data_IF_994961141007
#
_entry.id   IF_994961141007
#
_cell.length_a   1.000
_cell.length_b   1.000
_cell.length_c   1.000
_cell.angle_alpha   90.00
_cell.angle_beta   90.00
_cell.angle_gamma   90.00
#
_symmetry.space_group_name_H-M   'P 1'
#
loop_
_entity.id
_entity.type
_entity.pdbx_description
1 polymer ?
#
# COMPACT_ATOMS: atom_id res chain seq x y z
N UNK A 1 17.45 9.29 -20.20
CA UNK A 1 18.07 8.39 -21.48
C UNK A 1 16.93 8.59 -22.00
N UNK A 2 17.12 9.35 -23.62
CA UNK A 2 16.36 9.88 -24.40
C UNK A 2 16.87 8.80 -26.00
N UNK A 3 15.17 8.18 -25.66
CA UNK A 3 15.21 7.09 -27.18
C UNK A 3 14.43 7.61 -27.85
N UNK A 4 14.76 7.69 -29.11
CA UNK A 4 13.71 7.51 -30.81
C UNK A 4 13.18 6.08 -30.70
N UNK A 5 11.94 6.79 -31.17
CA UNK A 5 10.96 5.03 -31.79
C UNK A 5 11.22 5.05 -32.93
N UNK A 6 10.68 3.89 -33.70
CA UNK A 6 10.53 3.68 -35.55
C UNK A 6 10.20 4.77 -35.77
N UNK A 7 9.12 5.17 -35.01
CA UNK A 7 8.46 6.57 -35.69
C UNK A 7 8.82 7.64 -35.46
N UNK A 8 9.94 8.07 -35.03
CA UNK A 8 10.68 9.25 -34.78
C UNK A 8 10.17 10.11 -33.26
N UNK A 9 9.41 9.55 -32.45
CA UNK A 9 8.79 9.83 -31.94
C UNK A 9 9.95 10.15 -30.50
N UNK A 10 10.05 10.89 -30.00
CA UNK A 10 11.25 10.54 -28.56
C UNK A 10 10.58 10.50 -27.67
N UNK A 11 11.09 9.71 -26.46
CA UNK A 11 10.62 9.35 -25.31
C UNK A 11 11.79 9.50 -24.34
N UNK A 12 11.54 10.23 -22.96
CA UNK A 12 12.49 10.12 -21.48
C UNK A 12 11.89 9.16 -20.90
N UNK A 13 13.24 7.98 -20.78
CA UNK A 13 13.53 6.96 -19.98
C UNK A 13 14.13 7.20 -18.83
N UNK A 14 13.85 6.45 -17.66
CA UNK A 14 14.68 6.72 -16.52
C UNK A 14 15.18 5.27 -15.80
N UNK A 15 16.07 4.30 -15.37
CA UNK A 15 16.06 3.42 -14.79
C UNK A 15 15.89 3.90 -13.03
N UNK A 16 15.71 4.68 -12.49
CA UNK A 16 15.30 5.25 -11.60
C UNK A 16 13.43 5.83 -11.51
N UNK A 17 12.71 5.82 -10.86
CA UNK A 17 11.42 6.72 -10.23
C UNK A 17 11.73 7.90 -10.74
N UNK A 18 11.35 8.58 -11.21
CA UNK A 18 11.78 10.42 -11.73
C UNK A 18 10.54 10.61 -12.10
N UNK A 19 10.44 11.91 -11.85
CA UNK A 19 9.30 13.40 -12.37
C UNK A 19 10.30 13.30 -13.86
N UNK A 20 9.43 13.16 -14.88
CA UNK A 20 9.86 13.50 -16.10
C UNK A 20 9.79 15.28 -16.51
N UNK A 21 8.84 16.11 -15.77
CA UNK A 21 9.60 17.38 -15.52
C UNK A 21 10.28 18.09 -14.92
N UNK A 22 10.10 18.02 -13.62
CA UNK A 22 11.17 18.83 -12.91
C UNK A 22 12.62 17.62 -12.40
N UNK A 23 12.59 16.55 -12.91
CA UNK A 23 13.84 15.72 -12.62
C UNK A 23 14.28 14.55 -11.28
N UNK A 24 13.10 15.35 -10.54
CA UNK A 24 12.62 14.73 -9.22
C UNK A 24 12.89 13.18 -8.83
N UNK A 25 13.64 12.94 -8.07
CA UNK A 25 14.10 11.53 -8.07
C UNK A 25 13.82 10.52 -6.77
N UNK A 26 12.28 9.76 -6.71
CA UNK A 26 11.64 9.15 -5.64
C UNK A 26 12.50 8.47 -5.13
N UNK A 27 12.13 8.11 -3.79
CA UNK A 27 12.79 6.99 -3.24
C UNK A 27 12.22 5.96 -3.37
N UNK A 28 12.46 4.62 -3.66
CA UNK A 28 12.64 3.51 -3.77
C UNK A 28 11.00 3.18 -2.74
N UNK A 29 10.13 2.54 -2.92
CA UNK A 29 8.99 1.96 -1.54
C UNK A 29 9.43 0.69 -1.14
N UNK A 30 10.63 1.25 0.14
CA UNK A 30 10.63 0.23 1.10
C UNK A 30 9.56 -0.22 2.20
N UNK A 31 9.41 -1.66 2.45
CA UNK A 31 8.48 -1.44 4.08
C UNK A 31 8.84 -0.59 5.08
N UNK A 32 9.76 -0.16 5.08
CA UNK A 32 9.88 0.95 6.70
C UNK A 32 9.26 2.23 6.35
N UNK A 33 8.87 2.43 5.00
CA UNK A 33 8.09 3.82 4.92
C UNK A 33 6.53 3.73 5.07
N UNK A 34 5.81 2.69 5.39
CA UNK A 34 5.19 2.28 6.11
C UNK A 34 4.66 2.20 7.60
N UNK A 35 5.93 2.25 7.69
CA UNK A 35 6.12 1.40 9.62
C UNK A 35 6.06 3.56 9.81
N UNK A 36 5.37 3.36 11.39
CA UNK A 36 5.08 4.93 11.59
C UNK A 36 6.23 4.71 13.10
N UNK A 37 7.00 3.79 13.14
CA UNK A 37 7.65 3.68 14.09
C UNK A 37 9.09 3.38 13.73
N UNK A 38 9.25 3.58 12.59
CA UNK A 38 10.77 4.36 11.54
C UNK A 38 10.37 5.72 11.39
N UNK A 39 11.60 6.48 11.48
CA UNK A 39 11.70 8.25 11.18
C UNK A 39 11.44 7.94 9.55
N UNK A 40 11.62 7.07 8.91
CA UNK A 40 11.60 7.14 7.45
C UNK A 40 10.22 7.09 6.71
N UNK A 41 8.93 6.63 7.79
CA UNK A 41 7.70 6.30 7.19
C UNK A 41 6.82 7.65 8.18
N UNK A 42 7.50 7.47 9.30
CA UNK A 42 6.86 9.00 10.72
C UNK A 42 6.42 9.68 9.81
N UNK A 43 5.35 10.78 10.21
CA UNK A 43 4.59 11.81 9.82
C UNK A 43 6.29 12.73 10.41
N UNK A 44 6.79 13.73 9.77
CA UNK A 44 7.80 14.42 10.55
C UNK A 44 7.32 15.29 11.55
N UNK A 45 5.91 16.05 11.00
CA UNK A 45 5.53 17.15 11.76
C UNK A 45 5.05 16.16 13.54
N UNK A 46 4.43 15.26 13.66
CA UNK A 46 4.23 14.45 14.94
C UNK A 46 4.75 13.27 15.12
N UNK A 47 5.88 12.89 14.39
CA UNK A 47 6.88 11.89 14.71
C UNK A 47 6.09 10.55 14.95
N UNK A 48 5.00 10.11 13.90
CA UNK A 48 4.27 9.19 14.18
C UNK A 48 3.64 8.80 15.55
N UNK A 49 3.11 9.70 16.02
CA UNK A 49 2.23 10.09 17.12
C UNK A 49 0.86 9.99 16.53
N UNK A 50 0.59 10.65 15.54
CA UNK A 50 -0.97 11.23 15.27
C UNK A 50 -1.28 12.48 15.74
N UNK A 51 -0.88 12.97 16.47
CA UNK A 51 -1.26 13.82 17.72
C UNK A 51 -0.69 15.23 17.41
N UNK A 52 -0.89 16.66 17.74
CA UNK A 52 -0.51 17.57 17.68
C UNK A 52 0.89 17.75 18.88
N UNK A 53 0.38 17.50 20.30
CA UNK A 53 1.23 17.05 21.36
C UNK A 53 1.53 15.84 22.00
N UNK A 54 2.53 15.40 22.52
CA UNK A 54 2.78 14.45 23.83
C UNK A 54 1.22 14.12 24.90
N UNK A 55 0.53 13.33 24.44
CA UNK A 55 -0.78 13.26 25.17
C UNK A 55 -1.64 13.91 25.30
N UNK A 56 -1.63 14.76 24.02
CA UNK A 56 -3.08 15.34 23.25
C UNK A 56 -3.67 14.43 22.84
N UNK A 57 -5.43 14.55 22.71
CA UNK A 57 -5.98 14.05 21.99
C UNK A 57 -6.57 14.57 20.45
N UNK A 58 -5.80 16.03 20.69
CA UNK A 58 -5.57 16.94 18.82
C UNK A 58 -4.76 15.86 18.02
N UNK A 59 -5.66 15.62 17.10
CA UNK A 59 -4.99 15.09 15.48
C UNK A 59 -4.46 16.37 15.05
N UNK A 60 -2.75 15.52 14.52
CA UNK A 60 -1.96 16.18 14.01
C UNK A 60 -1.85 16.77 12.58
N UNK A 61 -2.38 18.17 12.29
CA UNK A 61 -2.32 18.45 11.53
C UNK A 61 -2.06 18.24 10.03
N UNK A 62 -1.10 17.54 10.14
CA UNK A 62 -0.07 17.06 8.74
C UNK A 62 -0.18 15.89 8.49
N UNK A 63 -0.98 15.28 9.65
CA UNK A 63 -1.39 13.35 8.94
C UNK A 63 -2.86 13.41 8.99
N UNK A 64 -3.09 14.44 10.12
CA UNK A 64 -4.26 13.89 10.49
C UNK A 64 -5.07 13.04 11.42
N UNK A 65 -4.13 12.67 12.10
CA UNK A 65 -4.33 11.44 12.77
C UNK A 65 -3.73 10.17 12.18
N UNK A 66 -3.15 9.99 10.72
CA UNK A 66 -2.45 8.74 10.16
C UNK A 66 -1.33 8.04 10.02
N UNK A 67 -0.48 9.30 11.05
CA UNK A 67 0.56 8.74 11.61
C UNK A 67 2.03 8.65 10.64
N UNK A 68 1.80 8.80 9.52
CA UNK A 68 2.58 8.74 8.33
C UNK A 68 2.60 9.73 7.73
N UNK A 69 3.96 9.70 7.01
CA UNK A 69 4.49 10.64 5.79
C UNK A 69 3.35 10.86 4.58
N UNK A 70 3.06 11.78 4.01
CA UNK A 70 2.22 11.79 2.60
C UNK A 70 3.14 11.11 1.87
N UNK A 71 4.34 10.91 1.47
CA UNK A 71 4.80 9.74 -0.19
C UNK A 71 3.96 8.35 0.79
N UNK A 72 3.81 8.25 1.92
CA UNK A 72 3.14 6.54 2.25
C UNK A 72 1.84 6.48 2.19
N UNK A 73 1.22 7.38 2.72
CA UNK A 73 -0.51 7.80 2.45
C UNK A 73 -0.53 8.02 0.70
N UNK A 74 0.35 8.14 -0.26
CA UNK A 74 0.20 8.40 -1.91
C UNK A 74 0.37 7.04 -2.49
N UNK A 75 0.68 5.70 -1.72
CA UNK A 75 0.62 4.26 -2.16
C UNK A 75 -1.15 3.93 -2.14
N UNK A 76 -1.61 3.65 -3.13
CA UNK A 76 -2.53 2.53 -3.48
C UNK A 76 -2.91 1.43 -3.98
N UNK A 77 -3.65 0.71 -3.49
CA UNK A 77 -3.96 -0.70 -3.11
C UNK A 77 -5.07 -0.80 -4.65
N UNK A 78 -4.99 -1.54 -5.25
CA UNK A 78 -6.28 -1.32 -6.09
C UNK A 78 -6.74 -0.02 -7.06
N UNK A 79 -7.85 0.27 -7.59
CA UNK A 79 -8.13 1.05 -8.52
C UNK A 79 -7.64 0.95 -9.90
N UNK A 80 -8.47 1.11 -11.12
CA UNK A 80 -8.29 0.72 -12.25
C UNK A 80 -7.52 1.98 -12.76
N UNK A 81 -6.45 1.64 -13.15
CA UNK A 81 -5.13 2.44 -13.91
C UNK A 81 -5.50 2.82 -14.86
N UNK A 82 -7.04 2.39 -15.86
CA UNK A 82 -7.57 2.42 -17.16
C UNK A 82 -8.66 3.20 -17.09
N UNK A 83 -8.92 4.05 -16.25
CA UNK A 83 -10.31 4.73 -16.24
C UNK A 83 -9.95 6.29 -16.83
N UNK A 84 -10.06 6.93 -18.05
CA UNK A 84 -9.60 7.77 -18.85
C UNK A 84 -11.00 8.37 -18.99
N UNK A 85 -11.70 9.13 -17.94
CA UNK A 85 -13.04 9.96 -18.20
C UNK A 85 -13.35 10.35 -16.81
N UNK A 86 -14.19 11.25 -16.92
CA UNK A 86 -14.35 12.53 -15.37
C UNK A 86 -15.22 11.59 -14.43
N UNK A 87 -14.83 10.18 -14.20
CA UNK A 87 -15.50 9.91 -12.97
C UNK A 87 -14.70 9.67 -11.83
N UNK A 88 -13.45 9.99 -11.85
CA UNK A 88 -12.20 9.64 -11.40
C UNK A 88 -12.44 9.43 -9.65
N UNK A 89 -13.20 10.07 -9.12
CA UNK A 89 -13.32 9.98 -7.65
C UNK A 89 -13.89 8.62 -6.93
N UNK A 90 -14.44 7.70 -7.95
CA UNK A 90 -15.00 6.63 -6.88
C UNK A 90 -13.93 5.45 -7.56
N UNK A 91 -12.66 5.62 -8.50
CA UNK A 91 -11.65 4.76 -8.49
C UNK A 91 -10.35 4.77 -8.06
N UNK A 92 -10.77 5.62 -6.88
CA UNK A 92 -9.00 6.06 -6.25
C UNK A 92 -8.62 4.59 -5.37
N UNK A 93 -7.59 3.94 -5.44
CA UNK A 93 -7.46 3.08 -4.54
C UNK A 93 -6.89 2.99 -2.80
N UNK A 94 -7.11 2.04 -2.44
CA UNK A 94 -7.14 2.21 -1.08
C UNK A 94 -5.76 2.51 -0.12
N UNK A 95 -5.00 3.91 0.07
CA UNK A 95 -4.04 3.72 1.27
C UNK A 95 -3.85 2.62 2.68
N UNK A 96 -2.81 2.45 2.57
CA UNK A 96 -2.31 1.30 3.99
C UNK A 96 -3.21 1.79 5.11
N UNK A 97 -3.66 3.17 5.35
CA UNK A 97 -4.44 4.00 6.62
C UNK A 97 -5.85 3.22 6.11
N UNK A 98 -6.46 3.50 5.19
CA UNK A 98 -7.99 3.38 4.79
C UNK A 98 -8.12 1.77 4.81
N UNK A 99 -7.27 1.16 4.66
CA UNK A 99 -7.44 -0.21 4.46
C UNK A 99 -7.24 -0.78 5.58
N UNK A 100 -6.43 0.09 6.68
CA UNK A 100 -6.38 -1.03 8.37
C UNK A 100 -7.55 -0.60 8.65
N UNK A 101 -8.67 0.70 8.35
CA UNK A 101 -9.19 1.25 8.72
C UNK A 101 -10.92 0.00 8.29
N UNK A 102 -11.12 -0.54 7.61
CA UNK A 102 -12.06 -1.43 6.91
C UNK A 102 -12.30 -2.49 8.30
N UNK A 103 -13.50 -2.53 7.69
CA UNK A 103 -14.00 -4.07 9.09
C UNK A 103 -13.20 -5.45 8.26
N UNK A 104 -13.13 -6.49 8.85
CA UNK A 104 -12.87 -7.77 8.58
C UNK A 104 -13.15 -8.07 7.30
N UNK A 105 -14.60 -8.28 7.29
CA UNK A 105 -15.38 -8.70 5.78
C UNK A 105 -15.03 -7.82 4.70
N UNK A 106 -15.58 -5.91 4.80
CA UNK A 106 -14.91 -5.54 3.98
C UNK A 106 -13.26 -5.63 3.32
N UNK A 107 -12.38 -6.09 3.93
CA UNK A 107 -11.00 -6.43 4.40
C UNK A 107 -10.81 -7.18 3.47
N UNK A 108 -11.83 -8.20 3.40
CA UNK A 108 -11.91 -9.67 2.96
C UNK A 108 -12.32 -9.83 1.50
N UNK A 109 -13.20 -8.91 1.59
CA UNK A 109 -13.60 -8.79 0.13
C UNK A 109 -13.22 -7.82 -0.83
N UNK A 110 -12.10 -6.63 -0.49
CA UNK A 110 -11.41 -5.87 -0.98
C UNK A 110 -10.25 -6.46 -1.57
N UNK A 111 -9.16 -7.09 -0.24
CA UNK A 111 -8.24 -8.37 -1.00
C UNK A 111 -8.48 -9.50 -1.56
N UNK A 112 -9.68 -9.47 -2.20
CA UNK A 112 -9.79 -10.56 -2.81
C UNK A 112 -10.31 -10.42 -4.42
N UNK A 113 -10.70 -9.26 -4.52
CA UNK A 113 -11.20 -8.57 -5.16
C UNK A 113 -9.76 -7.81 -6.32
N UNK A 114 -8.55 -7.82 -5.45
CA UNK A 114 -7.33 -7.35 -5.77
C UNK A 114 -6.93 -8.21 -7.33
N UNK A 115 -6.85 -8.03 -8.85
CA UNK A 115 -6.15 -8.55 -9.56
C UNK A 115 -4.69 -8.41 -9.42
N UNK A 116 -4.31 -9.16 -8.62
CA UNK A 116 -2.60 -10.16 -8.55
C UNK A 116 -2.02 -10.65 -9.73
N UNK A 117 -0.99 -10.31 -10.20
CA UNK A 117 -0.13 -11.40 -10.72
C UNK A 117 0.44 -12.41 -10.37
N UNK A 118 0.77 -14.18 -11.19
CA UNK A 118 1.29 -15.20 -10.22
C UNK A 118 2.21 -15.13 -9.00
N UNK A 119 3.30 -14.21 -9.44
CA UNK A 119 4.22 -13.78 -8.37
C UNK A 119 3.52 -13.50 -7.65
N UNK A 120 3.05 -12.09 -7.85
CA UNK A 120 2.23 -11.67 -6.04
C UNK A 120 1.49 -12.44 -5.29
N UNK A 121 0.32 -13.05 -6.38
CA UNK A 121 -0.11 -14.25 -5.07
C UNK A 121 0.37 -15.25 -4.92
N UNK A 122 1.89 -16.00 -4.86
CA UNK A 122 2.67 -16.73 -4.34
C UNK A 122 3.45 -15.56 -3.19
N UNK A 123 3.92 -14.92 -3.42
CA UNK A 123 4.22 -13.58 -1.90
C UNK A 123 3.10 -13.92 -1.12
N UNK A 124 1.57 -13.33 -1.27
CA UNK A 124 0.51 -13.21 -0.51
C UNK A 124 0.08 -14.61 0.20
N UNK A 125 0.41 -15.33 -0.41
CA UNK A 125 0.38 -16.82 -0.12
C UNK A 125 -1.74 -17.05 -0.79
N UNK A 126 -2.30 -18.33 -1.31
CA UNK A 126 -3.14 -18.58 -1.52
C UNK A 126 -4.76 -17.59 -0.98
N UNK A 127 -4.78 -17.07 -2.00
CA UNK A 127 -6.21 -16.02 -2.40
C UNK A 127 -7.11 -16.66 -1.36
N UNK A 128 -6.97 -15.52 -0.13
CA UNK A 128 -8.33 -15.92 0.76
C UNK A 128 -9.60 -17.02 0.46
N UNK A 129 -9.43 -17.75 0.93
CA UNK A 129 -10.68 -18.82 0.56
C UNK A 129 -12.08 -18.51 1.53
N UNK A 130 -12.48 -18.98 0.80
CA UNK A 130 -14.38 -17.93 0.66
C UNK A 130 -14.26 -18.03 2.87
N UNK A 131 -14.69 -16.91 3.11
CA UNK A 131 -14.51 -16.46 4.57
C UNK A 131 -15.57 -17.99 5.20
N UNK A 132 -15.28 -18.74 6.30
CA UNK A 132 -16.30 -19.94 6.71
C UNK A 132 -17.32 -19.16 7.03
N UNK A 133 -18.50 -19.11 6.38
CA UNK A 133 -19.72 -18.75 6.66
C UNK A 133 -20.20 -19.28 8.37
N UNK A 134 -19.96 -18.39 9.03
CA UNK A 134 -20.43 -19.01 10.74
C UNK A 134 -21.85 -18.66 10.44
N UNK A 135 -22.19 -20.18 10.32
CA UNK A 135 -23.81 -21.10 10.70
C UNK A 135 -23.79 -21.35 11.95
N UNK A 136 -23.64 -20.68 12.67
CA UNK A 136 -24.05 -20.46 14.10
C UNK A 136 -24.70 -22.43 14.87
N UNK A 137 -23.69 -22.90 15.14
CA UNK A 137 -23.54 -23.98 15.69
C UNK A 137 -23.08 -25.21 15.44
N UNK A 138 -21.59 -25.11 15.51
CA UNK A 138 -20.46 -26.10 15.74
C UNK A 138 -19.85 -25.83 17.25
N UNK A 139 -19.45 -26.30 18.20
CA UNK A 139 -18.95 -26.81 19.13
C UNK A 139 -17.72 -26.51 19.37
N UNK A 140 -17.08 -25.61 20.37
CA UNK A 140 -15.40 -25.32 20.48
C UNK A 140 -14.71 -26.51 20.68
N UNK A 141 -13.93 -27.05 19.60
CA UNK A 141 -13.14 -27.77 19.58
C UNK A 141 -11.74 -27.02 20.09
N UNK A 142 -10.87 -27.03 20.76
CA UNK A 142 -9.86 -26.44 21.05
C UNK A 142 -8.74 -25.86 19.82
N UNK A 143 -8.23 -24.58 20.50
CA UNK A 143 -6.84 -24.54 19.31
C UNK A 143 -5.59 -25.17 19.60
N UNK A 144 -5.47 -25.87 18.15
CA UNK A 144 -3.35 -26.69 18.86
C UNK A 144 -3.39 -25.74 19.17
N UNK A 145 -1.85 -26.62 20.23
CA UNK A 145 -0.68 -25.46 20.49
C UNK A 145 0.14 -24.82 19.65
N UNK A 146 0.95 -23.78 19.64
CA UNK A 146 1.76 -22.86 19.15
C UNK A 146 2.70 -24.04 18.86
N UNK A 147 3.07 -24.09 17.53
CA UNK A 147 4.91 -24.50 16.90
C UNK A 147 5.36 -23.63 16.97
N UNK A 148 6.55 -23.77 16.71
CA UNK A 148 7.79 -23.14 17.18
C UNK A 148 8.27 -21.87 15.85
N UNK A 149 8.73 -20.85 15.59
CA UNK A 149 9.08 -19.92 14.58
C UNK A 149 9.84 -20.32 13.55
N UNK A 150 9.72 -20.89 13.15
CA UNK A 150 10.68 -21.15 11.58
C UNK A 150 10.78 -19.93 10.92
N UNK A 151 11.89 -19.42 10.74
CA UNK A 151 12.49 -18.50 10.55
C UNK A 151 12.97 -18.28 9.23
N UNK A 152 12.05 -18.38 8.20
CA UNK A 152 12.82 -18.34 6.84
C UNK A 152 13.09 -16.59 6.77
N UNK A 153 14.08 -16.40 6.66
CA UNK A 153 14.81 -15.32 6.15
C UNK A 153 14.82 -15.71 4.49
N UNK A 154 14.12 -14.73 3.87
CA UNK A 154 14.18 -14.75 2.18
C UNK A 154 14.45 -13.03 2.19
N UNK A 155 15.16 -13.05 0.36
CA UNK A 155 16.07 -11.56 1.04
C UNK A 155 14.57 -11.01 -0.48
N UNK A 156 15.44 -9.59 -0.37
CA UNK A 156 14.53 -8.07 -0.82
C UNK A 156 14.52 -8.50 -2.49
N UNK A 157 13.42 -8.17 -2.67
CA UNK A 157 12.68 -8.11 -4.02
C UNK A 157 12.25 -6.81 -4.66
N UNK A 158 12.00 -5.89 -5.06
CA UNK A 158 11.72 -4.61 -5.23
C UNK A 158 10.45 -4.85 -5.98
N UNK A 159 9.38 -4.29 -5.26
CA UNK A 159 7.78 -3.85 -5.73
C UNK A 159 7.67 -2.57 -6.62
N UNK A 160 7.55 -3.20 -7.93
CA UNK A 160 7.46 -2.13 -8.60
C UNK A 160 5.95 -1.27 -8.83
N UNK A 161 6.11 -0.19 -7.56
CA UNK A 161 4.60 0.81 -7.81
C UNK A 161 4.56 1.91 -9.14
N UNK A 162 3.84 1.46 -9.98
CA UNK A 162 3.31 2.52 -10.94
C UNK A 162 2.70 3.50 -10.38
N UNK A 163 3.33 4.91 -10.35
CA UNK A 163 2.73 5.87 -9.68
C UNK A 163 2.24 6.65 -10.71
N UNK A 164 1.01 6.79 -11.49
CA UNK A 164 -0.11 8.08 -12.55
C UNK A 164 -0.31 9.17 -11.90
N UNK A 165 0.32 10.10 -12.29
CA UNK A 165 0.15 11.28 -11.59
C UNK A 165 -1.59 11.78 -12.50
N UNK A 166 -2.44 12.06 -11.66
CA UNK A 166 -3.31 12.62 -12.12
C UNK A 166 -3.44 14.17 -11.70
N UNK A 167 -3.96 15.01 -13.00
CA UNK A 167 -3.87 16.31 -13.10
C UNK A 167 -4.44 17.34 -12.23
#
# INVERSE_FOLDING_TARGET
LKLEDSHGQERLISAKFMCPYDGFSFPEVEPRLFSFNSPYGACPSCNGLGTKHYFGDEQCESCNGARLRAEALHVFLGGDAEANGSEAKEKRGMNIVESTSLSIEDAYEFFSSLRLSKQDQEVCGQKFGPFPSCTSGESLSSPPAPGSPVVKSLPFASIGVHSRLQK
#
